data_IF_138914959412
#
_entry.id   IF_138914959412
#
_cell.length_a   1.000
_cell.length_b   1.000
_cell.length_c   1.000
_cell.angle_alpha   90.00
_cell.angle_beta   90.00
_cell.angle_gamma   90.00
#
_symmetry.space_group_name_H-M   'P 1'
#
loop_
_entity.id
_entity.type
_entity.pdbx_description
1 polymer ?
#
# COMPACT_ATOMS: atom_id res chain seq x y z
N UNK A 1 36.93 36.81 -12.83
CA UNK A 1 36.76 35.49 -12.48
C UNK A 1 35.71 35.14 -11.66
N UNK A 2 34.89 34.68 -11.96
CA UNK A 2 33.71 34.46 -11.20
C UNK A 2 33.47 33.07 -10.99
N UNK A 3 33.73 32.46 -9.52
CA UNK A 3 33.77 30.93 -8.80
C UNK A 3 32.64 30.82 -8.89
N UNK A 4 32.77 29.44 -9.70
CA UNK A 4 31.35 27.90 -9.40
C UNK A 4 31.14 27.81 -7.99
N UNK A 5 30.06 27.97 -7.75
CA UNK A 5 29.36 26.44 -6.85
C UNK A 5 27.79 26.11 -7.86
N UNK A 6 28.19 25.24 -8.18
CA UNK A 6 27.21 24.12 -8.53
C UNK A 6 26.58 23.48 -7.32
N UNK A 7 25.61 23.84 -7.05
CA UNK A 7 24.96 23.16 -5.60
C UNK A 7 23.51 22.69 -6.11
N UNK A 8 24.06 21.33 -6.57
CA UNK A 8 22.80 20.18 -6.70
C UNK A 8 22.92 19.71 -5.46
N UNK A 9 21.44 19.76 -5.25
CA UNK A 9 20.80 18.93 -4.13
C UNK A 9 19.98 17.80 -4.30
N UNK A 10 20.27 16.69 -4.37
CA UNK A 10 19.67 15.35 -4.15
C UNK A 10 18.20 15.49 -4.30
N UNK A 11 17.65 14.76 -4.87
CA UNK A 11 15.95 14.13 -4.14
C UNK A 11 15.83 13.49 -3.00
N UNK A 12 15.03 14.19 -1.99
CA UNK A 12 15.24 13.24 -1.10
C UNK A 12 13.99 11.72 -1.04
N UNK A 13 15.01 10.99 -0.92
CA UNK A 13 14.08 9.79 -1.31
C UNK A 13 13.16 9.59 -0.23
N UNK A 14 12.11 9.12 -0.45
CA UNK A 14 11.45 8.13 1.03
C UNK A 14 11.43 7.57 1.94
N UNK A 15 10.92 8.67 2.99
CA UNK A 15 10.57 8.24 3.83
C UNK A 15 8.99 7.55 4.16
N UNK A 16 9.41 6.02 4.45
CA UNK A 16 8.31 5.53 4.29
C UNK A 16 8.77 3.99 5.15
N UNK A 17 9.57 4.46 6.12
CA UNK A 17 9.69 3.56 7.31
C UNK A 17 8.50 3.64 8.34
N UNK A 18 7.59 2.33 7.76
CA UNK A 18 6.46 1.64 8.72
C UNK A 18 7.18 1.18 9.85
N UNK A 19 7.36 1.82 10.80
CA UNK A 19 8.07 1.74 12.11
C UNK A 19 6.44 0.76 12.40
N UNK A 20 6.48 -0.77 12.36
CA UNK A 20 5.60 -1.49 13.40
C UNK A 20 6.40 -2.13 14.43
N UNK A 21 6.58 -1.63 15.44
CA UNK A 21 6.76 -2.55 16.63
C UNK A 21 6.50 -1.57 18.17
N UNK A 22 5.24 -2.52 18.45
CA UNK A 22 4.99 -2.01 19.65
C UNK A 22 3.92 -3.13 20.03
N UNK A 23 4.34 -4.54 20.14
CA UNK A 23 3.09 -5.29 20.69
C UNK A 23 2.95 -5.15 21.95
N UNK A 24 1.69 -4.43 22.86
CA UNK A 24 0.83 -4.65 23.53
C UNK A 24 -0.38 -5.13 23.17
N UNK A 25 -0.13 -6.39 23.91
CA UNK A 25 -1.82 -6.85 23.92
C UNK A 25 -2.32 -7.26 22.60
N UNK A 26 -1.72 -8.15 21.74
CA UNK A 26 -2.50 -8.31 20.39
C UNK A 26 -4.01 -8.18 20.15
N UNK A 27 -4.86 -6.96 20.40
CA UNK A 27 -5.95 -6.57 19.98
C UNK A 27 -6.14 -7.14 18.21
N UNK A 28 -6.14 -8.09 17.44
CA UNK A 28 -6.81 -8.09 15.96
C UNK A 28 -6.96 -6.74 15.56
N UNK A 29 -6.53 -6.02 14.94
CA UNK A 29 -7.63 -4.68 14.30
C UNK A 29 -8.27 -5.68 13.08
N UNK A 30 -9.69 -5.53 13.37
CA UNK A 30 -10.26 -6.22 12.26
C UNK A 30 -10.14 -5.56 11.08
N UNK A 31 -9.66 -4.22 11.19
CA UNK A 31 -9.27 -3.31 9.54
C UNK A 31 -8.31 -3.96 8.84
N UNK A 32 -7.54 -4.13 9.91
CA UNK A 32 -6.16 -4.84 9.49
C UNK A 32 -6.37 -5.82 8.81
N UNK A 33 -6.79 -6.81 9.05
CA UNK A 33 -7.11 -8.14 8.75
C UNK A 33 -8.25 -8.21 7.28
N UNK A 34 -9.41 -7.53 6.85
CA UNK A 34 -9.69 -6.48 5.94
C UNK A 34 -9.07 -5.86 4.91
N UNK A 35 -7.99 -5.19 4.91
CA UNK A 35 -6.96 -4.48 4.18
C UNK A 35 -5.94 -5.89 3.75
N UNK A 36 -5.41 -6.29 4.71
CA UNK A 36 -4.66 -7.53 4.40
C UNK A 36 -5.17 -8.30 3.33
N UNK A 37 -6.29 -8.73 3.65
CA UNK A 37 -6.91 -9.52 2.74
C UNK A 37 -7.41 -9.41 1.62
N UNK A 38 -7.68 -7.86 1.22
CA UNK A 38 -7.90 -7.25 -0.11
C UNK A 38 -6.72 -7.26 -0.55
N UNK A 39 -5.80 -6.76 -0.28
CA UNK A 39 -4.33 -6.90 -0.91
C UNK A 39 -3.96 -8.18 -1.27
N UNK A 40 -4.04 -9.13 -0.39
CA UNK A 40 -3.87 -10.61 -0.65
C UNK A 40 -4.86 -10.84 -2.09
N UNK A 41 -5.58 -10.79 -1.99
CA UNK A 41 -6.75 -11.03 -3.42
C UNK A 41 -6.33 -10.03 -4.92
N UNK A 42 -6.15 -8.83 -4.86
CA UNK A 42 -5.31 -7.62 -5.84
C UNK A 42 -4.38 -8.85 -6.11
N UNK A 43 -3.24 -9.26 -5.15
CA UNK A 43 -1.96 -9.86 -5.36
C UNK A 43 -2.39 -11.36 -6.32
N UNK A 44 -3.55 -11.83 -6.18
CA UNK A 44 -3.54 -13.09 -6.88
C UNK A 44 -4.19 -12.68 -7.92
N UNK A 45 -4.46 -11.67 -8.61
CA UNK A 45 -5.27 -11.22 -9.88
C UNK A 45 -7.03 -10.97 -9.55
N UNK A 46 -7.65 -11.93 -8.25
CA UNK A 46 -8.73 -11.75 -8.38
C UNK A 46 -10.00 -10.63 -7.86
N UNK A 47 -8.88 -9.69 -7.75
CA UNK A 47 -9.60 -7.92 -7.48
C UNK A 47 -8.75 -7.12 -8.15
N UNK A 48 -9.54 -5.72 -8.84
CA UNK A 48 -9.17 -4.46 -9.35
C UNK A 48 -8.92 -3.98 -8.41
N UNK A 49 -7.75 -2.64 -7.90
CA UNK A 49 -7.99 -2.02 -7.23
C UNK A 49 -7.95 -0.96 -8.35
N UNK A 50 -8.79 0.06 -8.33
CA UNK A 50 -8.82 1.65 -9.00
C UNK A 50 -9.27 2.59 -7.95
N UNK A 51 -8.43 3.73 -8.43
CA UNK A 51 -8.76 5.35 -7.16
C UNK A 51 -7.39 4.85 -6.20
N UNK A 52 -7.64 5.83 -5.44
CA UNK A 52 -6.26 5.92 -3.96
C UNK A 52 -6.95 6.00 -2.80
N UNK A 53 -6.13 5.89 -1.55
CA UNK A 53 -7.06 6.49 -0.67
C UNK A 53 -8.17 6.13 -0.21
N UNK A 54 -9.13 7.39 0.23
CA UNK A 54 -10.46 7.27 0.58
C UNK A 54 -11.43 6.77 -0.23
N UNK A 55 -11.25 6.86 -1.51
CA UNK A 55 -11.93 6.58 -2.66
C UNK A 55 -11.39 5.64 -3.89
N UNK A 56 -10.63 4.88 -3.00
CA UNK A 56 -10.19 3.19 -4.00
C UNK A 56 -11.54 2.38 -3.63
N UNK A 57 -11.70 1.71 -5.21
CA UNK A 57 -12.50 0.63 -4.91
C UNK A 57 -12.05 -0.32 -5.65
N UNK A 58 -12.70 -1.86 -5.54
CA UNK A 58 -12.28 -2.92 -6.10
C UNK A 58 -13.34 -3.63 -6.43
N UNK A 59 -12.87 -4.23 -7.74
CA UNK A 59 -14.00 -4.45 -8.85
C UNK A 59 -13.33 -6.31 -8.59
N UNK A 60 -14.06 -7.58 -8.48
CA UNK A 60 -13.98 -8.97 -8.43
C UNK A 60 -13.95 -9.19 -10.30
N UNK A 61 -12.63 -9.42 -10.59
CA UNK A 61 -12.67 -10.14 -11.86
C UNK A 61 -13.05 -11.25 -12.13
N UNK A 62 -13.21 -12.12 -13.49
CA UNK A 62 -13.99 -13.64 -13.00
C UNK A 62 -13.10 -14.54 -12.72
N UNK A 63 -12.20 -14.86 -12.84
CA UNK A 63 -11.36 -15.64 -11.89
C UNK A 63 -11.51 -15.14 -10.53
N UNK A 64 -11.95 -14.29 -9.52
CA UNK A 64 -12.03 -13.96 -8.53
C UNK A 64 -13.30 -14.45 -7.94
N UNK A 65 -14.77 -14.27 -9.09
CA UNK A 65 -15.81 -14.35 -8.81
C UNK A 65 -16.02 -15.55 -8.79
N UNK A 66 -14.99 -16.78 -9.13
CA UNK A 66 -15.24 -18.26 -9.34
C UNK A 66 -14.29 -18.73 -7.85
N UNK A 67 -13.09 -17.82 -7.77
CA UNK A 67 -12.06 -18.28 -6.31
C UNK A 67 -12.91 -18.06 -5.08
N UNK A 68 -13.67 -16.80 -4.90
CA UNK A 68 -14.20 -16.23 -3.49
C UNK A 68 -15.75 -16.42 -3.68
N UNK A 69 -15.95 -17.44 -4.18
CA UNK A 69 -17.97 -17.66 -4.06
C UNK A 69 -17.86 -18.55 -3.03
#
# INVERSE_FOLDING_TARGET
MTKENSQRRPPQEGESEQAADRADGDSLNPFAIGAGFLTYCVRQGWLIQEGKGRRVRYYATEAGREALK
#
